data_IF_228861326680
#
_entry.id   IF_228861326680
#
_cell.length_a   1.000
_cell.length_b   1.000
_cell.length_c   1.000
_cell.angle_alpha   90.00
_cell.angle_beta   90.00
_cell.angle_gamma   90.00
#
_symmetry.space_group_name_H-M   'P 1'
#
loop_
_entity.id
_entity.type
_entity.pdbx_description
1 polymer ?
#
# COMPACT_ATOMS: atom_id res chain seq x y z
N UNK A 1 -11.51 -4.31 28.56
CA UNK A 1 -11.32 -3.50 27.59
C UNK A 1 -10.73 -4.33 26.57
N UNK A 2 -9.94 -5.52 27.44
CA UNK A 2 -9.45 -6.33 26.56
C UNK A 2 -10.87 -7.61 26.35
N UNK A 3 -11.43 -7.87 26.99
CA UNK A 3 -12.99 -9.03 26.83
C UNK A 3 -13.11 -8.25 25.15
N UNK A 4 -13.30 -6.90 25.05
CA UNK A 4 -13.85 -5.77 23.81
C UNK A 4 -12.97 -6.38 22.49
N UNK A 5 -12.49 -6.34 22.84
CA UNK A 5 -11.16 -6.69 21.38
C UNK A 5 -10.86 -7.94 21.59
N UNK A 6 -10.88 -8.89 22.37
CA UNK A 6 -10.98 -10.24 22.47
C UNK A 6 -12.46 -10.54 21.86
N UNK A 7 -13.48 -10.33 21.97
CA UNK A 7 -14.92 -10.66 21.81
C UNK A 7 -15.53 -11.82 22.52
N UNK A 8 -14.25 -12.19 23.43
CA UNK A 8 -14.71 -13.26 24.57
C UNK A 8 -13.89 -13.33 25.71
N UNK A 9 -13.99 -13.85 26.38
CA UNK A 9 -13.02 -14.22 27.85
C UNK A 9 -12.09 -15.15 27.57
N UNK A 10 -11.47 -15.64 26.34
CA UNK A 10 -10.27 -16.00 26.54
C UNK A 10 -10.31 -16.14 24.52
N UNK A 11 -9.37 -16.20 24.17
CA UNK A 11 -8.81 -16.08 22.80
C UNK A 11 -9.42 -17.17 21.79
N UNK A 12 -10.10 -16.77 20.77
CA UNK A 12 -11.42 -17.71 20.54
C UNK A 12 -11.59 -17.67 18.55
N UNK A 13 -12.05 -18.42 17.94
CA UNK A 13 -12.27 -17.69 16.63
C UNK A 13 -13.03 -16.49 16.44
N UNK A 14 -13.82 -16.15 17.39
CA UNK A 14 -14.21 -14.93 17.18
C UNK A 14 -12.86 -13.73 17.22
N UNK A 15 -11.99 -13.50 18.35
CA UNK A 15 -10.70 -13.29 17.95
C UNK A 15 -10.57 -13.69 16.80
N UNK A 16 -9.79 -14.73 16.27
CA UNK A 16 -9.31 -14.56 15.02
C UNK A 16 -10.38 -14.10 14.26
N UNK A 17 -11.55 -14.18 13.66
CA UNK A 17 -12.63 -13.56 12.97
C UNK A 17 -12.55 -11.62 12.97
N UNK A 18 -12.21 -11.39 14.21
CA UNK A 18 -12.37 -9.87 14.06
C UNK A 18 -11.09 -9.26 13.61
N UNK A 19 -9.56 -9.88 14.13
CA UNK A 19 -8.38 -9.60 13.71
C UNK A 19 -8.29 -10.01 11.78
N UNK A 20 -9.00 -10.98 11.63
CA UNK A 20 -8.79 -11.15 10.17
C UNK A 20 -9.77 -9.64 9.43
N UNK A 21 -10.88 -9.50 9.63
CA UNK A 21 -11.73 -8.50 9.38
C UNK A 21 -10.71 -7.29 9.35
N UNK A 22 -10.34 -6.97 10.82
CA UNK A 22 -9.66 -5.52 10.52
C UNK A 22 -8.54 -5.92 9.63
N UNK A 23 -7.56 -6.97 9.68
CA UNK A 23 -6.42 -6.95 8.58
C UNK A 23 -7.01 -7.01 7.45
N UNK A 24 -7.85 -7.81 6.72
CA UNK A 24 -8.63 -7.74 5.21
C UNK A 24 -9.05 -6.56 4.70
N UNK A 25 -9.70 -6.02 5.58
CA UNK A 25 -11.18 -5.34 4.65
C UNK A 25 -10.99 -3.53 6.11
N UNK A 26 -10.93 -3.58 7.09
CA UNK A 26 -10.19 -2.34 7.41
C UNK A 26 -9.39 -1.50 7.31
N UNK A 27 -7.92 -2.19 7.31
CA UNK A 27 -6.73 -1.63 6.95
C UNK A 27 -6.49 -1.56 5.44
N UNK A 28 -6.81 -2.06 4.59
CA UNK A 28 -7.46 -1.88 3.25
C UNK A 28 -8.03 -0.73 3.03
N UNK A 29 -9.08 -0.29 3.11
CA UNK A 29 -9.80 0.89 3.40
C UNK A 29 -9.59 1.71 3.64
N UNK A 30 -9.10 1.88 5.22
CA UNK A 30 -8.64 3.20 5.47
C UNK A 30 -6.79 3.23 4.88
N UNK A 31 -6.34 2.32 4.65
CA UNK A 31 -4.78 3.09 3.68
C UNK A 31 -5.78 3.44 2.46
N UNK A 32 -6.56 3.29 1.96
CA UNK A 32 -7.45 3.85 0.11
C UNK A 32 -7.68 5.38 0.63
N UNK A 33 -8.37 5.77 1.86
CA UNK A 33 -8.67 6.77 2.52
C UNK A 33 -7.34 7.35 2.63
N UNK A 34 -6.64 7.18 2.94
CA UNK A 34 -5.12 7.89 3.23
C UNK A 34 -4.32 8.09 2.08
N UNK A 35 -4.12 7.36 1.40
CA UNK A 35 -4.24 7.93 -0.15
C UNK A 35 -4.57 8.93 -1.02
N UNK A 36 -6.44 8.90 -0.79
CA UNK A 36 -6.81 9.43 -1.93
C UNK A 36 -6.46 11.33 -0.89
N UNK A 37 -6.58 11.36 0.50
CA UNK A 37 -6.04 12.01 1.47
C UNK A 37 -5.03 12.74 0.77
N UNK A 38 -3.66 12.27 0.82
CA UNK A 38 -2.57 12.30 0.18
C UNK A 38 -2.68 13.07 -1.04
N UNK A 39 -3.14 12.40 -2.10
CA UNK A 39 -3.41 12.85 -3.52
C UNK A 39 -3.62 13.80 -3.14
N UNK A 40 -5.20 14.26 -2.62
CA UNK A 40 -5.88 15.71 -2.68
C UNK A 40 -4.48 16.96 -2.27
N UNK A 41 -4.20 16.55 -1.25
CA UNK A 41 -3.08 17.25 -0.26
C UNK A 41 -2.03 17.89 -1.21
N UNK A 42 -1.29 16.75 -2.10
CA UNK A 42 -0.54 17.08 -3.22
C UNK A 42 -1.38 18.02 -4.00
N UNK A 43 -2.14 17.51 -4.64
CA UNK A 43 -2.98 18.33 -5.89
C UNK A 43 -3.15 19.85 -5.44
N UNK A 44 -3.19 20.10 -3.91
CA UNK A 44 -3.70 21.75 -3.61
C UNK A 44 -2.22 22.27 -3.23
N UNK A 45 -1.31 21.46 -2.76
CA UNK A 45 0.09 22.36 -2.66
C UNK A 45 0.95 22.04 -4.00
N UNK A 46 0.56 21.38 -4.80
CA UNK A 46 1.75 21.04 -6.40
C UNK A 46 2.98 20.15 -6.06
N UNK A 47 3.55 20.05 -6.75
CA UNK A 47 5.12 19.43 -6.93
C UNK A 47 5.92 21.02 -6.93
N UNK A 48 6.98 20.56 -6.35
CA UNK A 48 7.99 21.93 -6.30
C UNK A 48 9.33 21.38 -6.24
N UNK A 49 10.35 22.50 -6.84
CA UNK A 49 11.63 22.06 -7.06
C UNK A 49 12.55 22.01 -5.35
N UNK A 50 13.56 20.83 -5.52
CA UNK A 50 14.51 21.15 -3.90
C UNK A 50 14.48 22.98 -3.64
N UNK A 51 14.87 23.35 -4.74
CA UNK A 51 15.21 25.09 -4.08
C UNK A 51 13.80 26.00 -4.10
N UNK A 52 12.76 25.46 -3.79
CA UNK A 52 11.53 25.74 -3.18
C UNK A 52 11.27 27.11 -4.14
N UNK A 53 11.58 26.89 -5.12
CA UNK A 53 11.37 28.60 -6.15
C UNK A 53 10.02 28.18 -7.07
N UNK A 54 8.92 28.60 -6.75
CA UNK A 54 7.80 28.41 -7.25
C UNK A 54 7.55 28.81 -9.49
N UNK A 55 7.86 27.77 -9.71
CA UNK A 55 7.63 27.46 -11.18
C UNK A 55 6.99 28.78 -11.85
N UNK A 56 5.57 28.23 -11.32
CA UNK A 56 4.62 29.25 -11.93
C UNK A 56 4.28 30.49 -11.78
N UNK A 57 5.50 31.21 -11.25
CA UNK A 57 6.14 32.55 -10.70
C UNK A 57 6.64 32.82 -12.59
N UNK A 58 7.26 32.05 -13.19
CA UNK A 58 8.22 32.49 -14.24
C UNK A 58 7.34 31.73 -15.40
N UNK A 59 6.48 32.59 -16.38
CA UNK A 59 5.90 31.86 -16.93
C UNK A 59 6.45 32.46 -18.97
N UNK A 60 6.59 31.92 -19.70
CA UNK A 60 6.33 32.38 -21.02
C UNK A 60 5.15 32.96 -21.81
N UNK A 61 5.58 33.95 -22.67
CA UNK A 61 4.07 34.53 -23.64
C UNK A 61 2.91 33.54 -23.68
N UNK A 62 2.81 32.68 -23.68
CA UNK A 62 2.06 31.28 -23.92
C UNK A 62 1.80 31.04 -22.27
N UNK A 63 1.97 31.92 -21.24
CA UNK A 63 1.85 31.00 -20.03
C UNK A 63 1.84 29.60 -19.69
N UNK A 64 3.26 29.35 -20.43
CA UNK A 64 3.80 27.64 -19.74
C UNK A 64 5.57 28.14 -19.04
N UNK A 65 5.14 27.53 -17.82
CA UNK A 65 6.22 27.34 -16.92
C UNK A 65 7.88 27.49 -17.65
N UNK A 66 8.32 28.48 -17.43
CA UNK A 66 9.98 28.53 -18.91
C UNK A 66 10.97 27.30 -18.12
N UNK A 67 11.00 26.77 -16.42
CA UNK A 67 11.65 25.93 -15.95
C UNK A 67 10.30 24.57 -15.67
N UNK A 68 9.58 24.28 -16.08
CA UNK A 68 8.79 23.38 -16.01
C UNK A 68 8.75 22.01 -17.18
N UNK A 69 8.64 20.82 -16.89
CA UNK A 69 7.95 20.26 -17.91
C UNK A 69 6.82 19.59 -17.25
N UNK A 70 6.09 19.49 -18.41
CA UNK A 70 4.13 19.26 -18.83
C UNK A 70 4.42 17.79 -18.18
N UNK A 71 3.54 17.63 -16.83
CA UNK A 71 3.11 16.12 -16.18
C UNK A 71 2.54 15.13 -17.03
N UNK A 72 1.89 15.55 -18.12
CA UNK A 72 1.76 14.61 -19.88
C UNK A 72 2.29 14.99 -20.39
N UNK A 73 2.99 14.22 -21.73
CA UNK A 73 3.08 12.63 -21.31
C UNK A 73 4.28 12.27 -20.34
N UNK A 74 5.36 12.93 -19.94
CA UNK A 74 6.14 13.12 -19.49
C UNK A 74 6.68 12.22 -17.85
N UNK A 75 6.21 12.50 -16.91
CA UNK A 75 5.57 11.75 -15.88
C UNK A 75 4.37 10.81 -15.94
N UNK A 76 3.95 11.01 -16.19
CA UNK A 76 2.58 9.60 -16.72
C UNK A 76 3.49 8.93 -17.41
N UNK A 77 4.06 9.01 -18.45
CA UNK A 77 5.06 7.46 -19.13
C UNK A 77 5.89 7.06 -17.68
N UNK A 78 6.36 7.73 -17.18
CA UNK A 78 7.56 7.22 -16.38
C UNK A 78 6.55 6.50 -15.09
N UNK A 79 5.79 6.80 -14.50
CA UNK A 79 4.90 6.35 -13.69
C UNK A 79 4.31 5.04 -13.98
N UNK A 80 3.61 5.35 -15.61
CA UNK A 80 3.15 3.91 -15.83
C UNK A 80 3.95 2.46 -15.87
N UNK A 81 5.29 3.02 -16.97
CA UNK A 81 6.33 2.24 -16.70
C UNK A 81 7.08 1.81 -15.41
N UNK A 82 6.91 2.40 -13.91
CA UNK A 82 7.45 1.86 -12.99
C UNK A 82 5.96 1.07 -12.09
N UNK A 83 5.00 1.62 -12.47
CA UNK A 83 3.46 0.84 -12.33
C UNK A 83 3.93 -0.68 -12.83
N UNK A 84 4.29 -0.77 -13.99
CA UNK A 84 4.40 -2.04 -14.89
C UNK A 84 5.38 -2.71 -14.43
N UNK A 85 6.43 -2.31 -13.95
CA UNK A 85 7.63 -3.15 -13.93
C UNK A 85 7.39 -4.05 -12.27
N UNK A 86 6.60 -2.79 -10.87
CA UNK A 86 6.43 -3.30 -10.30
C UNK A 86 5.17 -4.53 -10.23
N UNK A 87 4.16 -4.28 -10.80
CA UNK A 87 2.96 -5.44 -11.16
C UNK A 87 3.77 -6.89 -11.57
N UNK A 88 4.39 -6.62 -12.32
CA UNK A 88 5.66 -7.77 -13.26
C UNK A 88 5.83 -8.32 -12.12
N UNK A 89 6.70 -8.08 -11.43
CA UNK A 89 7.77 -8.36 -10.05
C UNK A 89 6.61 -8.87 -9.64
N UNK A 90 5.51 -8.23 -8.97
CA UNK A 90 4.55 -8.67 -8.45
C UNK A 90 4.12 -10.13 -8.79
N UNK A 91 3.65 -10.04 -9.77
CA UNK A 91 2.85 -11.19 -10.13
C UNK A 91 3.91 -12.66 -10.63
N UNK A 92 5.34 -12.16 -10.40
CA UNK A 92 5.71 -13.52 -10.98
C UNK A 92 6.07 -14.04 -9.22
N UNK A 93 6.08 -13.40 -8.38
CA UNK A 93 6.12 -13.52 -6.97
C UNK A 93 4.63 -14.68 -6.41
N UNK A 94 3.49 -13.47 -6.98
CA UNK A 94 2.21 -14.63 -6.47
C UNK A 94 1.70 -15.56 -7.20
N UNK A 95 2.18 -16.15 -8.54
CA UNK A 95 1.77 -17.02 -9.48
C UNK A 95 2.58 -17.96 -9.78
N UNK A 96 4.06 -17.58 -9.24
CA UNK A 96 5.12 -18.40 -9.97
C UNK A 96 6.13 -19.13 -8.66
N UNK A 97 5.70 -18.24 -7.42
CA UNK A 97 6.93 -18.72 -5.89
C UNK A 97 6.26 -17.96 -4.45
N UNK A 98 4.85 -18.42 -4.95
CA UNK A 98 4.32 -17.38 -3.80
C UNK A 98 4.87 -17.88 -2.13
N UNK A 99 5.42 -18.32 -2.06
CA UNK A 99 6.16 -19.17 -1.06
C UNK A 99 7.49 -18.67 -0.68
N UNK A 100 8.09 -18.33 -1.99
CA UNK A 100 9.79 -18.18 -2.40
C UNK A 100 10.32 -19.15 -1.81
N UNK A 101 10.23 -20.51 -1.68
CA UNK A 101 11.03 -21.77 -1.77
C UNK A 101 10.53 -21.50 0.38
N UNK A 102 10.10 -21.29 0.78
CA UNK A 102 9.37 -21.22 2.21
C UNK A 102 10.80 -20.31 3.32
N UNK A 103 11.24 -19.51 2.77
CA UNK A 103 11.67 -18.42 3.05
C UNK A 103 10.79 -16.99 3.47
N UNK A 104 9.69 -16.94 2.62
CA UNK A 104 8.83 -15.86 3.05
C UNK A 104 7.51 -16.64 3.93
N UNK A 105 7.58 -17.65 3.23
CA UNK A 105 5.62 -18.66 3.69
C UNK A 105 5.97 -19.68 4.41
N UNK A 106 6.45 -19.86 5.85
CA UNK A 106 5.91 -21.59 6.19
C UNK A 106 4.89 -22.27 5.65
N UNK A 107 4.77 -23.44 5.57
CA UNK A 107 3.70 -24.14 5.43
C UNK A 107 2.51 -24.16 6.62
N UNK A 108 3.01 -23.79 7.76
CA UNK A 108 2.07 -23.39 8.72
C UNK A 108 0.97 -22.40 8.52
N UNK A 109 1.20 -21.27 7.39
CA UNK A 109 0.38 -20.15 7.05
C UNK A 109 -0.64 -20.84 5.88
N UNK A 110 -0.62 -21.76 5.46
CA UNK A 110 -1.25 -22.66 4.57
C UNK A 110 -2.40 -23.25 5.12
N UNK A 111 -2.09 -23.84 6.48
CA UNK A 111 -3.24 -24.78 7.55
C UNK A 111 -4.13 -23.45 8.37
N UNK A 112 -5.15 -24.34 8.34
CA UNK A 112 -6.48 -23.73 9.04
C UNK A 112 -6.01 -23.32 10.38
N UNK A 113 -6.44 -21.67 10.71
CA UNK A 113 -5.65 -21.16 12.04
C UNK A 113 -7.10 -21.83 12.92
N UNK A 114 -6.17 -22.35 14.18
CA UNK A 114 -6.47 -22.24 15.60
C UNK A 114 -5.94 -21.75 16.70
N UNK A 115 -6.57 -21.13 17.15
CA UNK A 115 -6.59 -20.57 18.21
C UNK A 115 -6.24 -20.82 19.46
N UNK A 116 -6.28 -22.41 19.40
CA UNK A 116 -5.89 -23.48 20.87
C UNK A 116 -4.53 -23.77 20.41
N UNK A 117 -4.04 -23.72 19.40
CA UNK A 117 -2.60 -24.56 18.97
C UNK A 117 -2.10 -23.50 17.82
N UNK A 118 -0.94 -22.67 18.88
CA UNK A 118 -0.31 -21.99 17.55
C UNK A 118 0.95 -22.33 17.33
N UNK A 119 1.14 -22.52 15.86
CA UNK A 119 2.71 -23.32 15.43
C UNK A 119 4.03 -22.85 16.25
N UNK A 120 4.64 -23.62 15.96
CA UNK A 120 6.23 -23.31 16.84
C UNK A 120 6.68 -21.92 16.27
N UNK A 121 6.68 -22.25 15.07
CA UNK A 121 7.19 -21.64 14.21
C UNK A 121 6.54 -20.64 13.03
N UNK A 122 6.23 -19.71 12.76
CA UNK A 122 5.42 -18.80 11.66
C UNK A 122 6.75 -17.96 11.45
N UNK A 123 7.11 -17.75 10.11
CA UNK A 123 7.87 -17.07 9.40
C UNK A 123 6.26 -15.89 8.58
#
# INVERSE_FOLDING_TARGET
MVEIIRGDYSISDITLNRFFALHVIALPLALVALIFVHIVALHEVGSNNPDGIEIKDYKNDQGIPIDGVAFHPYHTSKDLVAIIAFLMVFSLVVFFAPDMGGYFLEYANFEKANPSATPEHIA
#
